data_IF_828243914629
#
_entry.id   IF_828243914629
#
_cell.length_a   1.000
_cell.length_b   1.000
_cell.length_c   1.000
_cell.angle_alpha   90.00
_cell.angle_beta   90.00
_cell.angle_gamma   90.00
#
_symmetry.space_group_name_H-M   'P 1'
#
loop_
_entity.id
_entity.type
_entity.pdbx_description
1 polymer ?
#
# COMPACT_ATOMS: atom_id res chain seq x y z
N UNK A 1 -12.64 -7.60 15.18
CA UNK A 1 -13.77 -7.46 14.17
C UNK A 1 -12.54 -7.29 13.01
N UNK A 2 -12.64 -8.27 11.81
CA UNK A 2 -12.22 -8.08 11.04
C UNK A 2 -12.48 -7.04 9.93
N UNK A 3 -11.99 -5.85 10.05
CA UNK A 3 -13.18 -4.79 9.23
C UNK A 3 -12.46 -5.39 7.69
N UNK A 4 -13.43 -6.08 7.00
CA UNK A 4 -13.51 -6.24 5.57
C UNK A 4 -13.07 -5.10 4.62
N UNK A 5 -12.04 -4.57 4.89
CA UNK A 5 -11.67 -3.25 4.02
C UNK A 5 -11.52 -3.98 2.93
N UNK A 6 -12.42 -3.38 2.12
CA UNK A 6 -12.05 -3.62 0.49
C UNK A 6 -10.84 -2.94 -0.48
N UNK A 7 -9.61 -3.87 -0.23
CA UNK A 7 -8.32 -2.94 -1.05
C UNK A 7 -8.52 -3.64 -2.53
N UNK A 8 -9.21 -2.43 -3.17
CA UNK A 8 -9.38 -2.59 -4.19
C UNK A 8 -8.55 -1.80 -5.88
N UNK A 9 -7.88 -0.63 -5.41
CA UNK A 9 -7.56 0.12 -6.57
C UNK A 9 -5.69 -0.27 -5.73
N UNK A 10 -5.23 -1.18 -6.97
CA UNK A 10 -3.90 -1.41 -7.09
C UNK A 10 -3.14 -0.42 -8.28
N UNK A 11 -1.78 -0.59 -7.64
CA UNK A 11 -1.02 -0.19 -8.79
C UNK A 11 0.39 -0.63 -8.60
N UNK A 12 1.34 -0.71 -9.73
CA UNK A 12 2.58 -1.05 -9.44
C UNK A 12 3.64 -0.11 -9.59
N UNK A 13 4.52 0.35 -9.00
CA UNK A 13 5.21 1.32 -9.44
C UNK A 13 6.82 1.28 -8.96
N UNK A 14 7.61 1.74 -9.27
CA UNK A 14 8.97 1.68 -9.26
C UNK A 14 9.32 2.38 -7.76
N UNK A 15 10.13 2.48 -7.49
CA UNK A 15 10.77 3.21 -6.23
C UNK A 15 10.56 4.46 -6.04
N UNK A 16 10.72 5.07 -5.92
CA UNK A 16 10.47 7.19 -5.83
C UNK A 16 9.61 7.17 -7.02
N UNK A 17 8.92 6.85 -8.12
CA UNK A 17 8.32 7.20 -8.68
C UNK A 17 6.85 7.46 -8.26
N UNK A 18 6.54 9.32 -8.27
CA UNK A 18 5.63 10.02 -7.84
C UNK A 18 4.44 8.77 -7.96
N UNK A 19 3.81 8.83 -6.25
CA UNK A 19 2.49 8.11 -6.61
C UNK A 19 1.45 8.96 -5.31
N UNK A 20 0.68 9.20 -6.01
CA UNK A 20 -0.05 10.33 -4.60
C UNK A 20 -1.45 9.22 -4.49
N UNK A 21 -1.52 9.99 -3.22
CA UNK A 21 -2.96 9.05 -2.40
C UNK A 21 -3.30 10.40 -1.83
N UNK A 22 -4.69 10.80 -1.96
CA UNK A 22 -5.44 11.91 -1.38
C UNK A 22 -4.39 13.38 -1.73
N UNK A 23 -3.82 13.54 -3.35
CA UNK A 23 -2.68 14.41 -3.44
C UNK A 23 -1.18 14.46 -2.50
N UNK A 24 -1.23 13.90 -1.58
CA UNK A 24 -0.29 13.43 -0.91
C UNK A 24 0.94 12.16 -1.17
N UNK A 25 1.84 12.46 -1.89
CA UNK A 25 3.12 11.58 -2.87
C UNK A 25 3.63 11.03 -1.77
N UNK A 26 3.76 9.58 -1.96
CA UNK A 26 3.54 8.27 -0.87
C UNK A 26 5.47 8.55 -0.59
N UNK A 27 6.11 8.83 -0.91
CA UNK A 27 7.58 8.66 -1.07
C UNK A 27 8.27 9.86 -0.38
N UNK A 28 7.63 10.95 -0.43
CA UNK A 28 7.92 12.06 0.27
C UNK A 28 7.95 12.26 1.76
N UNK A 29 7.78 10.67 2.22
CA UNK A 29 7.26 10.14 4.34
C UNK A 29 7.92 9.04 4.49
N UNK A 30 8.20 9.10 5.57
CA UNK A 30 8.76 7.78 6.05
C UNK A 30 7.42 7.19 6.31
N UNK A 31 7.65 5.81 5.50
CA UNK A 31 6.26 4.81 5.85
C UNK A 31 6.52 4.22 7.47
N UNK A 32 5.62 4.04 7.95
CA UNK A 32 5.52 3.39 9.33
C UNK A 32 4.78 1.85 9.01
N UNK A 33 5.06 0.94 9.67
CA UNK A 33 4.74 -0.22 9.51
C UNK A 33 3.16 -0.50 10.53
N UNK A 34 1.68 -0.57 10.76
CA UNK A 34 0.72 -0.36 11.35
C UNK A 34 0.90 -1.25 12.21
N UNK A 35 1.52 -2.65 11.70
CA UNK A 35 1.46 -3.69 12.49
C UNK A 35 0.33 -4.61 11.72
N UNK A 36 -0.49 -4.14 11.26
CA UNK A 36 -1.33 -5.39 10.52
C UNK A 36 -1.03 -5.45 8.69
N UNK A 37 -1.76 -6.35 8.52
CA UNK A 37 -1.82 -7.19 7.38
C UNK A 37 -2.92 -7.49 6.70
N UNK A 38 -3.26 -7.51 5.39
CA UNK A 38 -4.28 -8.15 4.45
C UNK A 38 -3.34 -9.19 3.31
N UNK A 39 -4.40 -10.55 3.11
CA UNK A 39 -4.08 -10.98 1.85
C UNK A 39 -4.53 -10.84 0.52
N UNK A 40 -3.83 -10.05 -0.40
CA UNK A 40 -4.43 -9.55 -1.60
C UNK A 40 -3.94 -10.85 -2.62
N UNK A 41 -5.19 -11.21 -3.31
CA UNK A 41 -4.62 -12.35 -4.70
C UNK A 41 -4.39 -12.21 -5.95
N UNK A 42 -3.48 -12.12 -6.22
CA UNK A 42 -3.03 -12.12 -7.61
C UNK A 42 -3.45 -13.10 -8.20
N UNK A 43 -4.09 -12.53 -9.41
CA UNK A 43 -4.84 -13.14 -10.05
C UNK A 43 -4.47 -14.09 -11.45
N UNK A 44 -3.38 -13.68 -11.92
CA UNK A 44 -2.60 -14.57 -12.84
C UNK A 44 -1.95 -15.32 -12.21
N UNK A 45 -1.38 -15.61 -11.14
CA UNK A 45 -0.55 -16.95 -10.45
C UNK A 45 -1.12 -17.54 -9.54
N UNK A 46 -1.67 -16.93 -8.93
CA UNK A 46 -2.95 -17.37 -7.56
C UNK A 46 -1.79 -17.38 -6.39
N UNK A 47 -0.73 -16.92 -6.51
CA UNK A 47 -0.02 -15.91 -4.96
C UNK A 47 -0.71 -15.44 -3.96
N UNK A 48 -0.82 -15.85 -3.43
CA UNK A 48 -1.90 -14.80 -1.96
C UNK A 48 -0.02 -14.13 -1.70
N UNK A 49 -0.26 -12.54 -1.79
CA UNK A 49 0.36 -11.97 -0.90
C UNK A 49 0.38 -11.49 0.26
N UNK A 50 0.85 -11.32 1.41
CA UNK A 50 0.45 -10.58 2.44
C UNK A 50 1.16 -9.33 2.39
N UNK A 51 0.16 -8.44 2.40
CA UNK A 51 0.56 -6.97 2.27
C UNK A 51 0.49 -6.39 3.50
N UNK A 52 1.56 -5.40 3.90
CA UNK A 52 1.81 -4.61 5.12
C UNK A 52 0.98 -3.56 5.04
N UNK A 53 -0.05 -2.77 5.96
CA UNK A 53 -0.64 -1.30 5.90
C UNK A 53 1.07 -1.20 6.54
N UNK A 54 0.63 0.11 5.78
CA UNK A 54 1.61 1.59 6.05
C UNK A 54 0.84 2.61 6.34
N UNK A 55 1.55 3.34 7.39
CA UNK A 55 0.78 5.14 7.47
C UNK A 55 1.87 5.62 7.46
N UNK A 56 1.54 7.09 6.58
CA UNK A 56 2.18 8.00 6.41
C UNK A 56 1.69 9.08 7.24
N UNK A 57 2.05 10.23 7.80
CA UNK A 57 1.59 11.54 8.82
C UNK A 57 1.80 12.84 7.85
N UNK A 58 0.77 13.53 7.39
CA UNK A 58 0.84 14.50 6.99
C UNK A 58 -0.01 15.82 7.76
N UNK A 59 0.77 16.49 8.30
CA UNK A 59 -0.25 17.55 9.12
C UNK A 59 -0.92 17.10 10.02
N UNK A 60 -0.75 16.23 10.48
CA UNK A 60 -1.59 15.46 11.81
C UNK A 60 -2.42 14.41 11.16
N UNK A 61 -2.91 14.61 9.20
CA UNK A 61 -3.50 13.69 8.94
C UNK A 61 -2.56 12.12 8.81
N UNK A 62 -3.38 11.18 9.20
CA UNK A 62 -2.74 10.01 8.57
C UNK A 62 -3.66 9.50 7.19
N UNK A 63 -2.46 8.90 6.47
CA UNK A 63 -2.85 8.40 5.23
C UNK A 63 -2.07 6.50 5.43
N UNK A 64 -3.34 6.04 4.88
CA UNK A 64 -3.16 4.76 4.83
C UNK A 64 -3.26 3.65 4.11
N UNK A 65 -2.07 2.79 3.27
CA UNK A 65 -2.14 2.53 2.28
C UNK A 65 -1.17 0.88 2.35
N UNK A 66 -1.56 0.12 1.51
CA UNK A 66 -1.22 -1.26 1.75
C UNK A 66 -0.13 -1.46 1.02
N UNK A 67 1.10 -2.08 0.96
CA UNK A 67 2.20 -2.14 0.16
C UNK A 67 3.39 -3.41 0.08
N UNK A 68 3.56 -3.97 -0.66
CA UNK A 68 4.66 -5.01 -1.01
C UNK A 68 5.91 -4.67 -2.16
N UNK A 69 7.14 -4.97 -1.74
CA UNK A 69 8.09 -5.27 -2.62
C UNK A 69 7.63 -6.47 -3.68
N UNK A 70 7.32 -6.57 -4.77
CA UNK A 70 7.15 -7.70 -5.75
C UNK A 70 8.60 -8.25 -6.75
N UNK A 71 9.24 -6.54 -6.65
CA UNK A 71 10.45 -7.08 -7.57
C UNK A 71 11.74 -6.20 -7.07
N UNK A 72 12.92 -6.14 -7.41
CA UNK A 72 13.92 -4.90 -6.68
C UNK A 72 13.30 -3.71 -7.06
N UNK A 73 12.99 -2.84 -6.12
CA UNK A 73 12.76 -1.50 -6.25
C UNK A 73 11.60 -1.31 -6.77
N UNK A 74 10.44 -2.47 -6.69
CA UNK A 74 9.22 -2.63 -7.69
C UNK A 74 7.92 -2.53 -6.50
N UNK A 75 7.41 -1.70 -6.59
CA UNK A 75 6.11 -1.89 -5.13
C UNK A 75 4.83 -1.86 -6.02
N UNK A 76 4.05 -2.81 -5.97
CA UNK A 76 2.53 -3.17 -5.56
C UNK A 76 2.19 -2.09 -4.52
N UNK A 77 1.18 -1.50 -4.65
CA UNK A 77 0.30 -0.35 -3.58
C UNK A 77 -0.93 -0.92 -3.73
N UNK A 78 -1.70 -0.84 -2.35
CA UNK A 78 -2.77 -0.82 -2.24
C UNK A 78 -3.98 0.57 -1.87
N UNK A 79 -5.20 0.98 -2.24
CA UNK A 79 -5.53 2.08 -1.43
C UNK A 79 -7.22 1.14 -1.14
N UNK A 80 -7.53 2.08 -0.05
CA UNK A 80 -9.25 2.02 0.23
C UNK A 80 -10.03 2.82 -0.87
N UNK A 81 -10.88 2.36 -1.82
CA UNK A 81 -11.45 3.30 -2.59
C UNK A 81 -12.63 3.97 -1.98
#
# INVERSE_FOLDING_TARGET
MDVNINWNGCATIADGERYEIEGVNIWDFKWRATGDKFTANEPVRGLNYNITIYEITERGKSIRFGAAEVSNNVWIVYTVL
#
